data_IF_988304562239
#
_entry.id   IF_988304562239
#
_cell.length_a   1.000
_cell.length_b   1.000
_cell.length_c   1.000
_cell.angle_alpha   90.00
_cell.angle_beta   90.00
_cell.angle_gamma   90.00
#
_symmetry.space_group_name_H-M   'P 1'
#
loop_
_entity.id
_entity.type
_entity.pdbx_description
1 polymer ?
#
# COMPACT_ATOMS: atom_id res chain seq x y z
N UNK A 1 -8.38 18.75 -86.81
CA UNK A 1 -7.34 19.22 -88.18
C UNK A 1 -5.91 19.31 -87.72
N UNK A 2 -5.54 18.34 -88.19
CA UNK A 2 -3.91 17.72 -88.63
C UNK A 2 -3.46 18.71 -88.73
N UNK A 3 -1.83 18.96 -88.15
CA UNK A 3 -0.69 17.79 -89.09
C UNK A 3 0.16 17.32 -88.13
N UNK A 4 0.81 16.29 -88.60
CA UNK A 4 2.20 15.96 -88.79
C UNK A 4 3.34 15.62 -87.98
N UNK A 5 3.87 14.41 -87.72
CA UNK A 5 4.85 14.05 -88.62
C UNK A 5 6.09 14.83 -88.67
N UNK A 6 7.25 14.08 -88.15
CA UNK A 6 8.86 14.52 -88.54
C UNK A 6 9.67 14.36 -87.48
N UNK A 7 10.12 12.90 -87.14
CA UNK A 7 11.48 11.97 -88.24
C UNK A 7 12.74 13.08 -87.75
N UNK A 8 13.42 12.30 -87.10
CA UNK A 8 15.23 11.69 -87.47
C UNK A 8 16.08 12.73 -87.22
N UNK A 9 16.84 13.54 -86.51
CA UNK A 9 18.50 13.08 -87.16
C UNK A 9 19.23 13.52 -86.14
N UNK A 10 20.36 12.54 -85.92
CA UNK A 10 21.70 12.52 -85.63
C UNK A 10 22.10 13.82 -85.38
N UNK A 11 22.86 13.01 -83.77
CA UNK A 11 24.28 13.58 -84.06
C UNK A 11 25.06 13.44 -82.43
N UNK A 12 26.21 12.50 -82.67
CA UNK A 12 27.48 12.59 -81.73
C UNK A 12 27.91 13.43 -80.96
N UNK A 13 28.16 13.03 -79.63
CA UNK A 13 29.06 13.98 -78.90
C UNK A 13 30.14 13.24 -78.17
N UNK A 14 30.61 12.71 -78.81
CA UNK A 14 32.33 11.50 -78.06
C UNK A 14 32.66 12.52 -77.43
N UNK A 15 32.50 12.28 -75.51
CA UNK A 15 33.75 12.60 -74.78
C UNK A 15 33.82 11.55 -73.96
N UNK A 16 34.89 10.66 -73.81
CA UNK A 16 35.58 10.13 -72.89
C UNK A 16 36.10 10.87 -71.76
N UNK A 17 35.31 10.25 -70.59
CA UNK A 17 36.23 10.96 -69.15
C UNK A 17 35.88 9.37 -68.29
N UNK A 18 37.49 8.81 -68.69
CA UNK A 18 37.51 7.60 -67.39
C UNK A 18 37.76 8.74 -66.09
N UNK A 19 36.74 8.25 -65.10
CA UNK A 19 37.16 8.53 -63.71
C UNK A 19 36.39 7.63 -62.93
N UNK A 20 37.08 6.57 -62.12
CA UNK A 20 37.29 5.82 -60.69
C UNK A 20 36.06 5.77 -60.17
N UNK A 21 35.60 4.46 -59.99
CA UNK A 21 34.48 3.92 -59.05
C UNK A 21 34.88 4.51 -57.38
N UNK A 22 33.71 4.70 -57.12
CA UNK A 22 33.95 4.39 -55.52
C UNK A 22 32.69 3.42 -55.28
N UNK A 23 32.89 2.29 -54.86
CA UNK A 23 31.91 1.01 -54.17
C UNK A 23 31.33 1.67 -52.96
N UNK A 24 30.19 2.16 -53.33
CA UNK A 24 29.41 2.35 -51.77
C UNK A 24 29.11 1.51 -51.55
N UNK A 25 29.06 0.73 -50.33
CA UNK A 25 28.72 -0.34 -49.75
C UNK A 25 27.14 0.12 -48.59
N UNK A 26 26.54 -1.26 -49.40
CA UNK A 26 24.94 -0.83 -48.36
C UNK A 26 25.14 -1.11 -46.82
N UNK A 27 25.61 0.02 -45.73
CA UNK A 27 25.51 -0.40 -44.56
C UNK A 27 24.08 -0.76 -44.01
N UNK A 28 24.60 -1.83 -43.41
CA UNK A 28 23.65 -2.64 -43.23
C UNK A 28 22.93 -1.64 -41.54
N UNK A 29 22.19 -1.08 -41.58
CA UNK A 29 21.77 -0.53 -40.39
C UNK A 29 21.00 -1.49 -39.50
N UNK A 30 21.83 -2.24 -38.95
CA UNK A 30 21.00 -3.10 -37.53
C UNK A 30 20.40 -2.20 -36.76
N UNK A 31 19.20 -1.64 -36.44
CA UNK A 31 18.75 -0.97 -35.45
C UNK A 31 19.09 -1.98 -34.38
N UNK A 32 20.03 -1.63 -33.26
CA UNK A 32 20.07 -1.65 -32.26
C UNK A 32 18.78 -1.83 -31.43
N UNK A 33 18.07 -2.68 -31.82
CA UNK A 33 16.63 -2.66 -30.91
C UNK A 33 17.85 -2.92 -29.44
N UNK A 34 17.51 -1.71 -28.22
CA UNK A 34 17.86 -1.81 -27.05
C UNK A 34 16.93 -2.71 -26.25
N UNK A 35 17.28 -4.41 -25.73
CA UNK A 35 16.68 -5.05 -25.33
C UNK A 35 15.65 -4.80 -24.14
N UNK A 36 14.23 -4.09 -24.61
CA UNK A 36 13.77 -4.06 -22.63
C UNK A 36 13.91 -4.56 -21.98
N UNK A 37 15.01 -4.35 -21.21
CA UNK A 37 15.42 -4.81 -19.68
C UNK A 37 14.27 -5.54 -19.49
N UNK A 38 14.10 -7.36 -19.41
CA UNK A 38 13.19 -7.63 -18.83
C UNK A 38 13.62 -8.33 -17.21
N UNK A 39 13.22 -8.17 -16.98
CA UNK A 39 13.50 -8.84 -15.12
C UNK A 39 14.83 -9.95 -15.55
N UNK A 40 15.80 -10.10 -14.61
CA UNK A 40 16.57 -10.28 -14.61
C UNK A 40 15.89 -12.29 -14.29
N UNK A 41 16.43 -13.10 -14.88
CA UNK A 41 16.57 -14.50 -14.70
C UNK A 41 17.92 -15.55 -14.12
N UNK A 42 17.22 -16.03 -12.87
CA UNK A 42 18.20 -16.50 -11.93
C UNK A 42 18.44 -17.65 -12.69
N UNK A 43 19.36 -18.59 -12.09
CA UNK A 43 19.82 -19.95 -12.42
C UNK A 43 19.26 -20.26 -10.82
N UNK A 44 19.28 -20.08 -10.12
CA UNK A 44 18.25 -20.65 -8.64
C UNK A 44 17.53 -19.61 -7.77
N UNK A 45 16.50 -20.30 -7.17
CA UNK A 45 15.83 -19.46 -6.03
C UNK A 45 17.13 -18.73 -5.48
N UNK A 46 18.19 -19.38 -4.56
CA UNK A 46 19.30 -18.76 -4.22
C UNK A 46 20.22 -17.59 -4.97
N UNK A 47 20.36 -17.65 -5.60
CA UNK A 47 20.80 -16.78 -6.53
C UNK A 47 20.04 -15.51 -6.81
N UNK A 48 18.94 -15.75 -7.30
CA UNK A 48 18.21 -14.52 -6.92
C UNK A 48 17.53 -14.21 -5.38
N UNK A 49 17.82 -14.25 -4.56
CA UNK A 49 17.93 -14.00 -3.40
C UNK A 49 18.84 -12.99 -2.95
N UNK A 50 20.28 -13.53 -3.13
CA UNK A 50 21.26 -12.88 -2.86
C UNK A 50 21.77 -11.95 -3.82
N UNK A 51 21.04 -11.50 -5.29
CA UNK A 51 21.09 -10.66 -5.58
C UNK A 51 20.21 -9.35 -5.24
N UNK A 52 18.72 -10.02 -4.83
CA UNK A 52 17.85 -9.32 -4.09
C UNK A 52 18.41 -8.32 -2.80
N UNK A 53 19.10 -9.23 -1.49
CA UNK A 53 19.98 -8.66 -0.77
C UNK A 53 21.15 -7.96 -1.06
N UNK A 54 22.00 -8.03 -2.18
CA UNK A 54 22.94 -7.12 -2.29
C UNK A 54 22.48 -6.01 -2.64
N UNK A 55 21.12 -5.87 -3.54
CA UNK A 55 20.74 -4.61 -4.57
C UNK A 55 20.24 -3.81 -3.48
N UNK A 56 19.65 -3.78 -2.33
CA UNK A 56 19.19 -3.58 -0.81
C UNK A 56 20.62 -3.12 -0.33
N UNK A 57 21.11 -3.88 0.26
CA UNK A 57 22.47 -3.54 0.81
C UNK A 57 23.08 -2.06 0.42
N UNK A 58 23.32 -2.24 -1.13
CA UNK A 58 23.93 -1.30 -1.54
C UNK A 58 23.16 0.21 -2.11
N UNK A 59 21.70 0.23 -1.45
CA UNK A 59 20.88 1.03 -2.26
C UNK A 59 20.42 1.39 -3.71
N UNK A 60 21.05 0.12 -4.02
CA UNK A 60 20.95 -0.05 -6.18
C UNK A 60 19.82 0.20 -6.49
N UNK A 61 18.99 1.31 -6.75
CA UNK A 61 17.62 1.15 -7.20
C UNK A 61 17.60 0.21 -8.71
N UNK A 62 18.67 0.37 -9.62
CA UNK A 62 18.93 -0.21 -10.99
C UNK A 62 19.07 -1.65 -10.76
N UNK A 63 19.86 -2.09 -9.81
CA UNK A 63 19.73 -3.47 -9.60
C UNK A 63 18.20 -4.17 -8.93
N UNK A 64 17.97 -3.50 -7.83
CA UNK A 64 16.43 -3.74 -7.91
C UNK A 64 15.14 -3.49 -8.66
N UNK A 65 15.28 -2.67 -9.69
CA UNK A 65 14.65 -2.97 -10.91
C UNK A 65 14.81 -4.02 -11.62
N UNK A 66 16.13 -4.07 -12.09
CA UNK A 66 16.09 -5.98 -12.70
C UNK A 66 15.77 -7.13 -12.16
N UNK A 67 16.23 -6.62 -10.69
CA UNK A 67 15.58 -8.09 -9.70
C UNK A 67 14.40 -8.51 -10.00
N UNK A 68 13.62 -7.46 -9.17
CA UNK A 68 12.55 -7.13 -9.20
C UNK A 68 11.25 -7.08 -9.70
N UNK A 69 11.86 -6.27 -11.26
CA UNK A 69 10.95 -6.00 -12.46
C UNK A 69 10.95 -4.27 -12.57
N UNK A 70 10.52 -3.44 -13.69
CA UNK A 70 10.60 -2.52 -13.62
C UNK A 70 9.56 -1.97 -12.81
N UNK A 71 8.41 -2.21 -12.54
CA UNK A 71 7.53 -1.74 -11.61
C UNK A 71 7.46 -1.85 -10.18
N UNK A 72 8.74 -2.46 -9.58
CA UNK A 72 8.56 -2.86 -8.12
C UNK A 72 8.77 -1.48 -7.18
N UNK A 73 8.94 -0.60 -7.65
CA UNK A 73 8.34 0.37 -7.24
C UNK A 73 6.69 1.08 -6.67
N UNK A 74 5.81 -0.17 -7.29
CA UNK A 74 4.32 -0.36 -7.44
C UNK A 74 4.51 -0.30 -5.84
N UNK A 75 5.22 -1.78 -5.25
CA UNK A 75 5.00 -2.94 -4.20
C UNK A 75 4.25 -2.40 -2.49
N UNK A 76 4.84 -0.73 -2.63
CA UNK A 76 4.31 -0.02 -1.45
C UNK A 76 4.38 1.44 -1.70
N UNK A 77 3.66 2.26 -0.83
CA UNK A 77 3.30 3.30 -1.63
C UNK A 77 4.85 4.42 -1.35
N UNK A 78 4.62 5.17 -1.98
CA UNK A 78 5.85 6.48 -2.23
C UNK A 78 5.69 6.71 -0.84
N UNK A 79 7.04 6.75 -0.13
CA UNK A 79 7.91 7.23 1.23
C UNK A 79 7.18 6.51 2.58
N UNK A 80 6.74 5.69 2.37
CA UNK A 80 6.20 4.10 3.37
C UNK A 80 7.27 3.19 3.82
N UNK A 81 8.00 3.52 3.29
CA UNK A 81 9.51 2.52 3.74
C UNK A 81 10.37 3.71 3.78
N UNK A 82 10.96 3.79 5.56
CA UNK A 82 11.89 4.87 5.74
C UNK A 82 13.36 3.77 5.72
N UNK A 83 14.56 4.59 6.46
CA UNK A 83 15.50 4.30 6.21
C UNK A 83 16.21 3.11 7.11
N UNK A 84 14.98 2.88 8.36
CA UNK A 84 15.27 2.02 9.69
C UNK A 84 14.27 0.82 9.45
N UNK A 85 13.25 1.21 8.64
CA UNK A 85 12.99 -0.38 7.79
C UNK A 85 13.84 -1.25 7.27
N UNK A 86 14.57 -0.64 6.20
CA UNK A 86 15.96 -1.16 5.07
C UNK A 86 16.66 -1.31 6.45
N UNK A 87 16.96 -0.99 7.51
CA UNK A 87 17.84 -1.35 8.21
C UNK A 87 17.72 -2.57 8.58
N UNK A 88 16.38 -2.30 9.76
CA UNK A 88 15.70 -3.99 10.50
C UNK A 88 15.55 -5.27 9.22
N UNK A 89 15.16 -4.74 7.86
CA UNK A 89 16.04 -5.80 7.04
C UNK A 89 16.92 -6.40 7.05
N UNK A 90 17.52 -5.61 6.84
CA UNK A 90 19.62 -5.75 6.85
C UNK A 90 19.90 -6.48 8.26
N UNK A 91 19.14 -6.06 9.24
CA UNK A 91 19.93 -6.45 10.48
C UNK A 91 19.53 -8.33 10.43
N UNK A 92 17.84 -8.14 10.33
CA UNK A 92 17.72 -9.26 9.71
C UNK A 92 18.21 -10.31 8.75
N UNK A 93 18.13 -9.98 7.72
CA UNK A 93 19.43 -10.70 6.84
C UNK A 93 20.55 -11.45 7.05
N UNK A 94 21.10 -9.73 7.46
CA UNK A 94 22.46 -10.71 8.04
C UNK A 94 22.75 -11.83 9.50
N UNK A 95 21.65 -11.72 10.41
CA UNK A 95 21.27 -12.25 11.37
C UNK A 95 21.27 -13.96 11.07
N UNK A 96 20.36 -14.15 10.20
CA UNK A 96 19.61 -15.46 9.12
C UNK A 96 19.27 -14.30 8.17
N UNK A 97 19.43 -15.53 6.95
CA UNK A 97 18.29 -15.35 5.55
C UNK A 97 18.80 -16.66 5.22
N UNK A 98 17.26 -17.78 4.76
CA UNK A 98 17.04 -18.57 4.20
C UNK A 98 15.94 -18.21 2.74
N UNK A 99 16.31 -19.38 1.68
CA UNK A 99 15.45 -19.70 0.82
C UNK A 99 14.37 -20.72 1.22
N UNK A 100 13.23 -20.36 1.56
CA UNK A 100 12.03 -21.22 1.80
C UNK A 100 11.52 -21.85 0.83
N UNK A 101 11.51 -23.57 0.56
CA UNK A 101 10.62 -24.21 -0.74
C UNK A 101 8.89 -23.58 -0.40
N UNK A 102 8.32 -23.48 -1.52
CA UNK A 102 7.12 -23.75 -1.52
C UNK A 102 6.60 -24.56 -2.68
N UNK A 103 7.16 -25.93 -2.57
CA UNK A 103 6.42 -26.58 -3.51
C UNK A 103 7.74 -26.26 -4.58
N UNK A 104 7.40 -27.26 -5.61
CA UNK A 104 8.63 -27.29 -7.13
C UNK A 104 9.10 -25.90 -7.75
N UNK A 105 7.98 -25.27 -7.68
CA UNK A 105 8.00 -24.12 -8.64
C UNK A 105 7.80 -22.73 -8.17
N UNK A 106 8.09 -22.80 -7.07
CA UNK A 106 7.51 -21.42 -5.71
C UNK A 106 9.23 -21.49 -4.47
N UNK A 107 9.38 -20.31 -4.07
CA UNK A 107 10.04 -20.52 -2.55
C UNK A 107 9.98 -19.01 -2.36
N UNK A 108 9.84 -18.77 -1.05
CA UNK A 108 10.18 -17.63 -0.34
C UNK A 108 11.40 -16.95 0.41
N UNK A 109 11.98 -15.95 0.50
CA UNK A 109 12.94 -15.37 1.15
C UNK A 109 12.54 -15.05 2.68
N UNK A 110 13.26 -16.15 3.43
CA UNK A 110 12.48 -15.32 5.26
C UNK A 110 13.86 -14.98 5.56
N UNK A 111 13.97 -14.14 6.39
CA UNK A 111 14.93 -13.34 7.12
C UNK A 111 14.47 -12.98 8.26
N UNK A 112 15.75 -13.31 9.51
CA UNK A 112 16.03 -13.34 10.94
C UNK A 112 15.87 -14.42 10.99
N UNK A 113 14.71 -14.89 12.69
CA UNK A 113 14.53 -15.60 13.22
C UNK A 113 13.18 -15.64 13.47
N UNK A 114 12.26 -14.51 13.24
CA UNK A 114 10.97 -14.51 13.45
C UNK A 114 10.02 -15.43 12.70
N UNK A 115 10.47 -15.64 11.79
CA UNK A 115 9.69 -16.17 10.08
C UNK A 115 9.16 -15.49 9.79
N UNK A 116 9.77 -13.89 9.29
CA UNK A 116 9.28 -13.17 8.33
C UNK A 116 9.45 -13.32 6.88
N UNK A 117 8.71 -13.28 6.34
CA UNK A 117 9.18 -13.67 4.44
C UNK A 117 9.28 -12.30 3.98
N UNK A 118 10.23 -12.31 3.15
CA UNK A 118 9.82 -10.83 1.94
C UNK A 118 8.64 -10.97 1.31
N UNK A 119 8.22 -10.16 1.01
CA UNK A 119 6.02 -10.26 0.29
C UNK A 119 6.45 -10.67 -1.02
N UNK A 120 7.41 -10.60 -2.19
CA UNK A 120 7.61 -10.57 -3.15
C UNK A 120 7.99 -12.09 -3.16
N UNK A 121 7.55 -13.00 -3.45
CA UNK A 121 7.78 -14.72 -3.28
C UNK A 121 8.76 -14.84 -5.29
N UNK A 122 9.54 -15.85 -5.11
CA UNK A 122 10.43 -16.28 -5.84
C UNK A 122 9.40 -17.35 -6.55
N UNK A 123 9.53 -17.56 -8.32
CA UNK A 123 8.65 -18.41 -9.16
C UNK A 123 9.67 -18.60 -10.20
N UNK A 124 9.61 -20.34 -10.47
CA UNK A 124 10.25 -21.07 -11.76
C UNK A 124 9.33 -20.54 -12.71
N UNK A 125 10.23 -20.43 -13.52
CA UNK A 125 9.95 -19.91 -15.39
C UNK A 125 9.89 -20.71 -15.86
N UNK A 126 9.85 -20.86 -17.43
CA UNK A 126 10.49 -21.74 -18.57
C UNK A 126 12.13 -21.27 -18.54
N UNK A 127 12.64 -20.34 -18.46
CA UNK A 127 14.04 -19.91 -18.47
C UNK A 127 14.72 -19.96 -16.76
N UNK A 128 14.12 -20.04 -15.71
CA UNK A 128 14.61 -20.16 -14.44
C UNK A 128 13.47 -19.19 -13.57
N UNK A 129 14.68 -18.66 -12.55
CA UNK A 129 13.77 -18.14 -11.51
C UNK A 129 13.53 -17.02 -11.46
N UNK A 130 12.33 -16.54 -10.92
CA UNK A 130 12.21 -14.72 -10.99
C UNK A 130 11.36 -14.64 -9.90
N UNK A 131 11.31 -13.28 -9.72
CA UNK A 131 9.80 -13.20 -8.54
C UNK A 131 9.14 -12.53 -8.86
N UNK A 132 7.91 -13.22 -8.12
CA UNK A 132 6.71 -12.97 -8.89
C UNK A 132 6.25 -11.50 -8.68
N UNK A 133 6.45 -10.04 -9.28
CA UNK A 133 5.94 -9.16 -8.82
C UNK A 133 4.39 -8.95 -8.15
N UNK A 134 3.58 -9.31 -9.68
CA UNK A 134 2.04 -9.25 -9.26
C UNK A 134 1.33 -10.49 -7.82
N UNK A 135 2.14 -11.27 -7.80
CA UNK A 135 1.97 -12.06 -5.86
C UNK A 135 2.52 -11.38 -5.01
N UNK A 136 3.63 -10.33 -5.24
CA UNK A 136 3.87 -9.56 -3.98
C UNK A 136 2.87 -8.44 -3.71
N UNK A 137 2.82 -7.50 -4.86
CA UNK A 137 1.75 -6.42 -4.92
C UNK A 137 0.15 -6.78 -3.66
N UNK A 138 -0.07 -8.27 -4.27
CA UNK A 138 -0.92 -8.86 -3.54
C UNK A 138 -1.11 -9.13 -1.98
N UNK A 139 0.26 -9.97 -1.90
CA UNK A 139 0.71 -10.13 -0.56
C UNK A 139 0.72 -8.49 0.31
N UNK A 140 1.36 -7.44 -0.38
CA UNK A 140 1.71 -5.71 0.80
C UNK A 140 0.27 -5.98 0.63
N UNK A 141 -0.18 -5.91 0.14
CA UNK A 141 -1.49 -5.21 0.11
C UNK A 141 -2.47 -5.97 1.19
N UNK A 142 -2.52 -7.26 1.22
CA UNK A 142 -3.19 -7.89 2.43
C UNK A 142 -2.36 -7.51 3.69
N UNK A 143 -1.37 -7.75 4.04
CA UNK A 143 -0.55 -7.48 4.87
C UNK A 143 -1.00 -6.42 5.72
N UNK A 144 -0.79 -4.93 4.58
CA UNK A 144 -1.16 -3.85 5.06
C UNK A 144 -2.60 -3.29 5.33
N UNK A 145 -3.65 -4.49 4.76
CA UNK A 145 -4.86 -4.35 5.25
C UNK A 145 -5.46 -4.98 6.51
N UNK A 146 -4.70 -6.21 6.75
CA UNK A 146 -4.56 -6.62 8.00
C UNK A 146 -4.12 -6.20 9.14
N UNK A 147 -2.85 -5.03 8.77
CA UNK A 147 -1.89 -4.12 9.93
C UNK A 147 -3.10 -3.58 10.25
N UNK A 148 -3.71 -2.70 9.38
CA UNK A 148 -4.45 -1.21 9.42
C UNK A 148 -5.68 -1.85 10.19
N UNK A 149 -6.46 -2.90 10.33
CA UNK A 149 -7.39 -3.46 10.72
C UNK A 149 -6.97 -4.16 12.06
N UNK A 150 -6.18 -4.08 12.68
CA UNK A 150 -5.72 -4.92 13.87
C UNK A 150 -5.36 -3.39 14.58
N UNK A 151 -4.37 -2.65 14.64
CA UNK A 151 -4.49 -1.43 14.69
C UNK A 151 -5.56 -0.71 14.99
N UNK A 152 -6.93 -1.08 13.93
CA UNK A 152 -8.01 -0.21 14.44
C UNK A 152 -8.71 -0.95 15.41
N UNK A 153 -8.77 -2.01 15.60
CA UNK A 153 -9.44 -2.66 16.81
C UNK A 153 -8.52 -2.27 18.15
N UNK A 154 -7.64 -2.40 18.45
CA UNK A 154 -6.72 -1.74 19.40
C UNK A 154 -6.93 -0.02 19.53
N UNK A 155 -6.96 0.60 18.64
CA UNK A 155 -7.40 2.16 19.15
C UNK A 155 -9.07 2.14 19.18
N UNK A 156 -9.92 1.34 18.91
CA UNK A 156 -11.24 1.35 19.33
C UNK A 156 -11.07 0.91 21.12
N UNK A 157 -10.46 -0.23 21.74
CA UNK A 157 -10.34 -0.23 22.81
C UNK A 157 -9.58 0.72 23.61
N UNK A 158 -8.62 1.25 23.21
CA UNK A 158 -7.84 2.89 23.91
C UNK A 158 -9.16 3.78 24.01
N UNK A 159 -9.62 4.00 22.82
CA UNK A 159 -11.39 5.03 22.81
C UNK A 159 -12.01 4.79 23.66
N UNK A 160 -12.07 3.59 23.84
CA UNK A 160 -13.14 2.80 25.15
C UNK A 160 -12.02 3.19 26.35
N UNK A 161 -11.21 3.10 26.68
CA UNK A 161 -10.46 3.63 27.94
C UNK A 161 -10.51 4.70 27.91
N UNK A 162 -10.16 5.72 26.79
CA UNK A 162 -10.55 7.30 26.78
C UNK A 162 -12.15 7.81 27.25
N UNK A 163 -13.02 7.10 26.77
CA UNK A 163 -14.24 7.31 27.15
C UNK A 163 -14.30 6.88 28.68
N UNK A 164 -13.96 6.00 29.34
CA UNK A 164 -13.83 5.35 31.07
C UNK A 164 -13.24 6.96 32.29
N UNK A 165 -12.30 6.90 31.02
CA UNK A 165 -11.11 8.52 31.99
C UNK A 165 -12.02 9.26 31.64
N UNK A 166 -12.59 9.67 30.46
CA UNK A 166 -13.39 11.10 30.36
C UNK A 166 -14.73 11.47 31.04
N UNK A 167 -15.34 10.20 31.31
CA UNK A 167 -16.59 9.55 32.48
C UNK A 167 -16.12 10.13 34.35
N UNK A 168 -15.37 9.77 34.48
CA UNK A 168 -14.58 9.66 35.54
C UNK A 168 -14.07 11.51 36.04
N UNK A 169 -13.37 11.54 34.84
CA UNK A 169 -12.50 13.27 35.14
C UNK A 169 -12.76 14.01 35.03
N UNK A 170 -13.94 14.23 33.65
CA UNK A 170 -14.48 15.68 33.15
C UNK A 170 -15.89 15.37 33.18
N UNK A 171 -16.23 14.43 32.52
CA UNK A 171 -18.06 14.09 32.68
C UNK A 171 -19.06 14.40 32.94
N UNK A 172 -18.43 14.20 34.44
CA UNK A 172 -19.39 13.56 35.81
C UNK A 172 -20.27 12.48 35.49
N UNK A 173 -19.38 11.38 35.17
CA UNK A 173 -20.34 10.20 34.76
C UNK A 173 -20.66 9.55 33.46
N UNK A 174 -20.46 10.65 32.84
CA UNK A 174 -20.98 10.97 31.42
C UNK A 174 -20.27 10.41 30.62
N UNK A 175 -20.09 9.64 29.26
CA UNK A 175 -19.63 9.77 28.29
C UNK A 175 -19.34 10.85 27.24
N UNK A 176 -18.23 11.03 26.89
CA UNK A 176 -18.02 12.02 25.69
C UNK A 176 -19.07 11.84 24.52
N UNK A 177 -19.21 12.84 23.36
CA UNK A 177 -20.38 12.66 22.12
C UNK A 177 -19.38 12.70 21.08
N UNK A 178 -18.29 13.22 21.43
CA UNK A 178 -17.34 13.61 19.88
C UNK A 178 -15.69 13.30 20.08
N UNK A 179 -14.66 12.90 19.45
CA UNK A 179 -13.57 12.59 19.34
C UNK A 179 -12.74 14.09 19.76
N UNK A 180 -13.27 14.81 18.87
CA UNK A 180 -12.77 16.57 19.25
C UNK A 180 -13.41 17.19 19.91
N UNK A 181 -13.10 17.94 20.92
CA UNK A 181 -13.93 19.08 21.74
C UNK A 181 -14.22 19.79 20.89
N UNK A 182 -15.41 20.79 21.10
CA UNK A 182 -15.70 22.31 20.46
C UNK A 182 -14.57 23.07 21.02
N UNK A 183 -14.38 23.74 20.39
CA UNK A 183 -13.17 25.17 20.22
C UNK A 183 -13.40 25.83 22.14
N UNK A 184 -12.42 25.63 22.71
CA UNK A 184 -12.68 26.39 24.53
C UNK A 184 -13.50 25.74 25.29
N UNK A 185 -13.75 24.20 24.92
CA UNK A 185 -14.69 23.26 25.68
C UNK A 185 -14.07 22.12 25.52
N UNK A 186 -14.48 21.24 26.80
CA UNK A 186 -13.55 20.16 27.19
C UNK A 186 -14.79 18.82 26.83
N UNK A 187 -15.69 18.78 25.83
CA UNK A 187 -16.90 17.95 25.78
C UNK A 187 -16.39 16.93 24.50
N UNK A 188 -15.37 16.60 24.35
CA UNK A 188 -14.69 15.32 23.57
C UNK A 188 -13.86 14.55 24.23
N UNK A 189 -13.32 13.87 23.43
CA UNK A 189 -12.24 12.42 23.67
C UNK A 189 -10.66 13.80 24.08
N UNK A 190 -9.97 14.49 22.60
CA UNK A 190 -9.20 15.83 22.95
C UNK A 190 -9.91 16.56 22.88
N UNK A 191 -8.85 18.00 23.36
CA UNK A 191 -8.58 19.05 23.14
C UNK A 191 -7.31 19.38 23.23
N UNK A 192 -7.13 20.78 23.20
CA UNK A 192 -5.41 21.26 23.41
C UNK A 192 -5.73 21.29 24.77
N UNK A 193 -4.37 20.73 25.68
CA UNK A 193 -4.58 21.47 27.27
C UNK A 193 -2.94 21.87 27.11
N UNK A 194 -2.99 22.88 28.14
CA UNK A 194 -1.89 23.65 28.57
C UNK A 194 -1.03 23.43 29.36
N UNK A 195 -1.38 22.41 29.92
CA UNK A 195 -0.68 21.22 31.24
C UNK A 195 -0.98 19.65 31.30
N UNK A 196 0.02 19.48 31.89
CA UNK A 196 -0.53 17.21 31.85
C UNK A 196 -1.47 17.31 33.23
N UNK A 197 -1.41 18.44 33.81
CA UNK A 197 -2.94 18.08 34.89
C UNK A 197 -4.63 18.21 34.01
N UNK A 198 -4.37 19.35 32.84
CA UNK A 198 -5.74 19.34 32.02
C UNK A 198 -5.59 18.65 30.61
N UNK A 199 -4.85 17.48 30.54
CA UNK A 199 -4.63 16.74 29.32
C UNK A 199 -6.35 16.04 29.63
N UNK A 200 -6.40 16.02 27.92
CA UNK A 200 -6.92 14.82 27.06
C UNK A 200 -7.28 13.98 27.40
N UNK A 201 -8.24 12.59 27.40
CA UNK A 201 -7.72 11.53 27.23
C UNK A 201 -7.27 11.17 26.69
N UNK A 202 -7.01 11.78 25.03
CA UNK A 202 -6.18 11.73 24.00
C UNK A 202 -5.74 12.26 23.60
N UNK A 203 -4.79 11.91 22.74
CA UNK A 203 -3.63 12.92 22.12
C UNK A 203 -4.04 13.60 20.87
N UNK A 204 -2.60 14.62 20.31
CA UNK A 204 -3.06 15.17 19.15
C UNK A 204 -3.38 14.45 18.22
N UNK A 205 -2.84 12.82 18.12
CA UNK A 205 -3.16 12.10 17.07
C UNK A 205 -4.99 12.09 16.80
N UNK A 206 -5.78 12.19 17.60
CA UNK A 206 -7.49 12.58 17.24
C UNK A 206 -7.48 12.92 16.50
N UNK A 207 -6.85 14.42 15.99
CA UNK A 207 -7.12 15.50 14.78
C UNK A 207 -6.92 14.55 13.62
N UNK A 208 -6.06 13.02 13.38
CA UNK A 208 -6.26 12.40 12.27
C UNK A 208 -7.34 11.65 12.88
N UNK A 209 -8.20 11.12 13.50
CA UNK A 209 -9.25 10.40 12.83
C UNK A 209 -10.28 9.92 12.70
N UNK A 210 -10.52 11.65 12.49
CA UNK A 210 -11.90 12.18 11.97
C UNK A 210 -12.48 11.92 10.47
N UNK A 211 -13.91 11.92 10.20
CA UNK A 211 -14.66 11.36 9.02
C UNK A 211 -14.00 12.43 7.72
N UNK A 212 -13.68 13.84 8.16
CA UNK A 212 -13.41 15.08 7.10
C UNK A 212 -12.12 14.85 7.25
N UNK A 213 -10.68 13.98 7.94
CA UNK A 213 -9.60 14.14 7.41
C UNK A 213 -9.10 13.00 6.21
N UNK A 214 -8.41 14.07 5.19
CA UNK A 214 -7.82 13.25 3.95
C UNK A 214 -7.50 11.79 4.16
N UNK A 215 -7.93 10.85 3.01
CA UNK A 215 -7.15 8.84 3.54
C UNK A 215 -6.35 9.26 3.50
N UNK A 216 -5.35 10.10 2.63
CA UNK A 216 -3.59 10.00 3.05
C UNK A 216 -3.43 10.22 4.69
N UNK A 217 -3.69 11.00 5.33
CA UNK A 217 -3.75 11.63 6.33
C UNK A 217 -4.60 10.77 7.70
N UNK A 218 -5.78 9.80 7.26
CA UNK A 218 -6.08 8.75 8.53
C UNK A 218 -5.49 8.36 9.35
N UNK A 219 -5.94 8.40 10.29
CA UNK A 219 -5.02 7.74 11.42
C UNK A 219 -4.93 6.06 11.03
N UNK A 220 -4.25 5.52 10.64
CA UNK A 220 -3.49 4.14 10.39
C UNK A 220 -4.42 3.62 8.70
N UNK A 221 -4.92 4.71 8.24
CA UNK A 221 -5.93 4.10 7.10
C UNK A 221 -7.43 4.16 7.43
N UNK A 222 -7.71 4.40 8.65
CA UNK A 222 -9.20 4.10 9.47
C UNK A 222 -9.61 5.72 9.43
N UNK A 223 -11.20 5.71 9.70
CA UNK A 223 -12.08 6.69 10.47
C UNK A 223 -12.55 6.66 11.67
N UNK A 224 -12.91 7.16 12.73
CA UNK A 224 -13.62 6.79 13.63
C UNK A 224 -14.60 7.76 13.72
N UNK A 225 -15.07 7.34 14.60
CA UNK A 225 -16.46 7.97 15.36
C UNK A 225 -17.08 7.57 16.48
N UNK A 226 -18.02 8.50 17.24
CA UNK A 226 -18.79 8.21 18.49
C UNK A 226 -19.81 8.34 17.79
N UNK A 227 -20.85 6.90 18.56
CA UNK A 227 -22.25 7.28 18.06
C UNK A 227 -22.85 7.05 19.89
N UNK A 228 -23.95 7.66 19.37
CA UNK A 228 -24.85 7.73 20.64
C UNK A 228 -24.89 6.27 21.07
N UNK A 229 -25.77 5.67 22.06
CA UNK A 229 -25.86 4.30 22.61
C UNK A 229 -27.32 3.98 21.44
N UNK A 230 -27.61 2.97 21.58
CA UNK A 230 -29.10 1.97 20.85
C UNK A 230 -30.20 3.08 21.72
N UNK A 231 -31.00 3.71 20.87
CA UNK A 231 -32.33 3.50 21.44
C UNK A 231 -33.08 3.11 22.69
N UNK A 232 -33.56 3.44 23.68
CA UNK A 232 -33.89 3.01 24.85
C UNK A 232 -32.73 2.10 25.53
N UNK A 233 -31.37 2.27 25.30
CA UNK A 233 -30.49 1.83 26.24
C UNK A 233 -29.96 3.25 26.62
N UNK A 234 -30.07 2.77 28.51
CA UNK A 234 -29.49 4.01 29.16
C UNK A 234 -28.00 4.42 29.87
N UNK A 235 -27.66 4.91 29.10
CA UNK A 235 -26.28 5.31 29.68
C UNK A 235 -25.20 4.86 28.69
N UNK A 236 -24.66 4.41 28.04
CA UNK A 236 -23.54 3.76 26.70
C UNK A 236 -23.04 4.67 25.80
N UNK A 237 -22.37 4.30 25.01
CA UNK A 237 -21.49 4.73 23.76
C UNK A 237 -21.67 3.66 22.63
N UNK A 238 -21.40 3.85 21.02
CA UNK A 238 -20.61 3.09 20.71
C UNK A 238 -19.73 3.47 19.66
N UNK A 239 -18.46 3.25 19.89
CA UNK A 239 -17.48 3.41 18.60
C UNK A 239 -17.56 2.74 17.43
N UNK A 240 -17.10 3.23 16.52
CA UNK A 240 -17.36 3.27 14.87
C UNK A 240 -15.74 3.44 14.11
N UNK A 241 -15.54 2.28 13.55
CA UNK A 241 -14.43 2.61 12.29
C UNK A 241 -14.60 1.59 10.97
N UNK A 242 -14.03 2.51 10.19
CA UNK A 242 -14.27 2.20 9.00
C UNK A 242 -12.81 2.82 8.06
N UNK A 243 -12.56 1.99 7.07
CA UNK A 243 -11.57 2.16 6.58
C UNK A 243 -11.29 4.09 5.52
N UNK A 244 -10.64 4.75 5.11
CA UNK A 244 -10.59 5.81 4.87
C UNK A 244 -10.75 5.70 3.03
N UNK A 245 -10.08 4.73 2.80
CA UNK A 245 -10.38 3.92 1.39
C UNK A 245 -10.91 2.73 1.39
N UNK A 246 -11.62 2.05 1.16
CA UNK A 246 -12.41 0.75 0.78
C UNK A 246 -11.39 -0.24 0.21
N UNK A 247 -11.05 -1.16 0.19
CA UNK A 247 -10.19 -2.27 -0.58
C UNK A 247 -8.87 -1.46 -0.28
N UNK A 248 -8.09 -0.59 -0.34
CA UNK A 248 -7.00 0.08 0.12
C UNK A 248 -6.35 0.15 1.44
N UNK A 249 -6.74 0.54 2.25
CA UNK A 249 -6.62 0.75 3.40
C UNK A 249 -7.24 0.29 4.56
N UNK A 250 -8.70 -0.63 3.92
CA UNK A 250 -9.12 -1.34 4.72
C UNK A 250 -10.29 -2.48 3.98
N UNK A 251 -10.72 -3.23 4.35
CA UNK A 251 -12.15 -4.00 3.93
C UNK A 251 -13.25 -3.59 5.33
N UNK A 252 -12.84 -4.21 6.69
CA UNK A 252 -13.87 -4.50 7.25
C UNK A 252 -13.92 -3.29 7.84
N UNK A 253 -15.26 -3.08 8.46
CA UNK A 253 -15.72 -1.49 9.08
C UNK A 253 -15.95 -2.64 10.63
N UNK A 254 -15.53 -1.78 11.79
CA UNK A 254 -15.94 -1.98 13.11
C UNK A 254 -16.91 -1.59 13.84
N UNK A 255 -17.67 -2.08 14.91
CA UNK A 255 -18.13 -1.65 16.11
C UNK A 255 -17.66 -1.85 17.03
N UNK A 256 -17.34 -1.32 18.19
CA UNK A 256 -17.33 -1.57 19.80
C UNK A 256 -18.45 -0.92 20.68
N UNK A 257 -18.92 -1.69 20.96
CA UNK A 257 -20.32 -1.39 22.52
C UNK A 257 -19.23 -0.57 23.51
N UNK A 258 -20.44 0.37 24.59
CA UNK A 258 -19.19 0.03 25.71
C UNK A 258 -19.28 -0.81 27.02
N UNK A 259 -19.96 -2.02 26.19
CA UNK A 259 -19.85 -3.35 26.46
C UNK A 259 -18.17 -4.08 26.49
N UNK A 260 -17.55 -3.34 25.38
CA UNK A 260 -16.39 -3.88 24.57
C UNK A 260 -16.72 -5.31 23.78
N UNK A 261 -17.58 -5.53 23.63
CA UNK A 261 -18.09 -6.10 22.61
C UNK A 261 -17.72 -5.54 21.14
N UNK A 262 -16.69 -6.35 20.41
CA UNK A 262 -16.33 -6.48 18.78
C UNK A 262 -17.38 -7.23 17.65
N UNK A 263 -17.57 -5.69 16.86
CA UNK A 263 -19.03 -6.33 15.68
C UNK A 263 -17.66 -5.88 14.60
N UNK A 264 -17.52 -6.81 13.50
CA UNK A 264 -17.18 -6.56 11.90
C UNK A 264 -18.43 -6.50 11.00
N UNK A 265 -17.79 -5.83 10.11
CA UNK A 265 -18.74 -5.95 8.88
C UNK A 265 -18.09 -5.13 7.58
N UNK A 266 -18.29 -5.69 6.47
CA UNK A 266 -17.99 -5.75 5.14
C UNK A 266 -19.16 -4.26 4.34
N UNK A 267 -18.84 -3.33 4.75
CA UNK A 267 -19.57 -2.50 4.01
C UNK A 267 -20.12 -1.90 2.41
N UNK A 268 -18.86 -2.62 1.84
CA UNK A 268 -18.46 -2.74 0.68
C UNK A 268 -18.36 -1.14 0.33
N UNK A 269 -18.27 -1.12 -1.27
CA UNK A 269 -17.78 0.49 -1.58
C UNK A 269 -17.87 1.81 -1.39
N UNK A 270 -19.73 1.26 -0.91
CA UNK A 270 -19.93 2.40 -0.17
C UNK A 270 -20.10 2.78 1.39
N UNK A 271 -18.95 2.42 1.95
CA UNK A 271 -18.52 2.30 2.95
C UNK A 271 -18.35 3.47 3.84
N UNK A 272 -17.80 4.01 3.33
CA UNK A 272 -17.69 5.48 4.25
C UNK A 272 -19.36 6.45 3.68
N UNK A 273 -19.73 6.35 3.42
CA UNK A 273 -21.39 6.85 3.07
C UNK A 273 -21.95 6.29 4.29
N UNK A 274 -22.21 5.11 4.17
CA UNK A 274 -22.82 4.11 5.15
C UNK A 274 -22.51 4.22 6.63
N UNK A 275 -21.27 4.30 6.89
CA UNK A 275 -20.52 5.03 7.81
C UNK A 275 -21.24 6.04 8.30
N UNK A 276 -21.03 7.02 7.98
CA UNK A 276 -21.20 8.77 7.93
C UNK A 276 -23.13 8.85 8.39
N UNK A 277 -23.77 7.81 7.59
CA UNK A 277 -25.21 7.70 7.86
C UNK A 277 -25.87 6.96 9.03
N UNK A 278 -24.90 6.32 9.83
CA UNK A 278 -25.29 5.88 11.23
C UNK A 278 -25.42 6.94 11.94
N UNK A 279 -26.61 6.44 12.60
CA UNK A 279 -26.78 8.02 13.93
C UNK A 279 -26.91 7.16 15.01
N UNK A 280 -26.65 5.69 15.14
CA UNK A 280 -26.69 5.37 16.74
C UNK A 280 -26.11 3.89 16.48
N UNK A 281 -25.57 3.55 17.68
CA UNK A 281 -24.75 1.93 17.59
C UNK A 281 -26.10 1.03 17.41
N UNK A 282 -25.88 0.26 16.69
CA UNK A 282 -26.69 -1.20 16.10
C UNK A 282 -25.74 -1.96 15.82
N UNK A 283 -25.55 -3.41 16.64
CA UNK A 283 -25.51 -4.42 15.82
C UNK A 283 -25.78 -5.13 15.50
N UNK A 284 -27.41 -4.89 14.33
CA UNK A 284 -28.11 -5.60 14.21
C UNK A 284 -27.40 -5.79 12.31
N UNK A 285 -26.89 -7.10 11.64
CA UNK A 285 -26.41 -6.93 10.79
C UNK A 285 -25.19 -7.09 10.85
N UNK A 286 -24.96 -7.46 12.12
CA UNK A 286 -22.98 -7.33 12.13
C UNK A 286 -22.56 -8.81 12.81
N UNK A 287 -21.33 -9.17 12.49
CA UNK A 287 -20.91 -10.12 12.56
C UNK A 287 -20.02 -10.09 14.06
N UNK A 288 -20.69 -10.76 15.47
CA UNK A 288 -19.70 -10.78 16.57
C UNK A 288 -17.86 -11.29 16.04
N UNK A 289 -16.96 -10.53 16.54
CA UNK A 289 -15.79 -10.61 16.26
C UNK A 289 -15.39 -12.11 16.68
N UNK A 290 -15.51 -12.44 18.02
CA UNK A 290 -15.50 -13.68 18.82
C UNK A 290 -15.94 -15.27 18.26
N UNK A 291 -16.74 -14.91 16.98
CA UNK A 291 -17.42 -16.07 16.50
C UNK A 291 -16.67 -16.35 15.13
N UNK A 292 -15.61 -16.02 14.73
CA UNK A 292 -14.50 -15.74 13.78
C UNK A 292 -13.65 -17.64 13.71
#
# INVERSE_FOLDING_TARGET
MMPKTGNLISAVGFRRGARVLPRVAAALALALAVPAAAQQVFPSAQAAADALGDAIARSDGDALQRVLGKRYQLLVPQGSIDQDDVYDFLGAWARHHAVQPEGDNRARIAVGESGWTFPVPLARQKGGWQFDLPAGQQEVRRRRLGRNELVTMETLLQLADAQQRYAEQVGQGRYARRLISTPGKTDGLYWPAASEQDASPLGPDALAMGPDTPAADAFYGYHYRILPAARGSNGGYGLLAWPARYGDTGVQSFLLGSDRVFYERDLGPGTAARARAMRSFSPEGWKRVADR
#
